data_IF_935875276396
#
_entry.id   IF_935875276396
#
_cell.length_a   1.000
_cell.length_b   1.000
_cell.length_c   1.000
_cell.angle_alpha   90.00
_cell.angle_beta   90.00
_cell.angle_gamma   90.00
#
_symmetry.space_group_name_H-M   'P 1'
#
loop_
_entity.id
_entity.type
_entity.pdbx_description
1 polymer ?
#
# COMPACT_ATOMS: atom_id res chain seq x y z
N UNK A 1 44.32 -14.02 13.16
CA UNK A 1 43.24 -14.63 12.96
C UNK A 1 42.89 -14.84 11.11
N UNK A 2 42.56 -15.55 10.67
CA UNK A 2 42.15 -15.38 9.12
C UNK A 2 40.49 -14.92 8.84
N UNK A 3 40.72 -14.11 8.04
CA UNK A 3 39.30 -14.19 7.23
C UNK A 3 38.35 -15.21 7.39
N UNK A 4 38.75 -16.28 6.91
CA UNK A 4 37.99 -17.60 6.74
C UNK A 4 38.35 -18.28 8.03
N UNK A 5 36.71 -19.04 8.64
CA UNK A 5 36.55 -19.88 9.53
C UNK A 5 37.77 -21.00 9.19
N UNK A 6 37.81 -21.40 9.88
CA UNK A 6 38.92 -22.68 10.62
C UNK A 6 38.17 -24.26 10.67
N UNK A 7 38.56 -24.84 10.66
CA UNK A 7 38.54 -26.66 11.49
C UNK A 7 38.57 -25.68 12.87
N UNK A 8 39.14 -25.42 13.59
CA UNK A 8 39.57 -25.03 14.76
C UNK A 8 38.16 -24.29 15.38
N UNK A 9 37.42 -22.98 14.75
CA UNK A 9 36.41 -22.21 14.67
C UNK A 9 34.78 -23.32 14.52
N UNK A 10 34.81 -24.21 13.48
CA UNK A 10 33.93 -25.43 13.70
C UNK A 10 33.60 -26.14 14.37
N UNK A 11 34.80 -26.89 15.15
CA UNK A 11 34.66 -27.66 16.56
C UNK A 11 34.75 -27.09 17.48
N UNK A 12 34.74 -26.00 18.02
CA UNK A 12 34.43 -24.65 18.60
C UNK A 12 32.26 -24.64 18.72
N UNK A 13 32.32 -24.05 17.43
CA UNK A 13 30.75 -24.14 17.19
C UNK A 13 30.24 -25.45 18.09
N UNK A 14 30.60 -26.44 17.24
CA UNK A 14 29.76 -27.98 17.47
C UNK A 14 29.93 -28.33 19.10
N UNK A 15 31.17 -28.08 19.57
CA UNK A 15 31.14 -28.03 20.74
C UNK A 15 29.83 -27.56 21.48
N UNK A 16 29.87 -25.87 21.35
CA UNK A 16 28.85 -25.14 21.90
C UNK A 16 27.37 -25.69 21.85
N UNK A 17 27.10 -26.05 20.85
CA UNK A 17 25.80 -26.51 19.90
C UNK A 17 25.33 -27.68 21.23
N UNK A 18 26.64 -28.78 21.38
CA UNK A 18 26.16 -30.03 21.62
C UNK A 18 26.07 -29.77 23.62
N UNK A 19 26.44 -28.25 23.84
CA UNK A 19 26.05 -28.13 25.15
C UNK A 19 24.44 -27.25 25.29
N UNK A 20 24.25 -26.95 24.51
CA UNK A 20 23.18 -25.75 24.29
C UNK A 20 21.44 -27.05 25.07
N UNK A 21 21.25 -26.80 26.06
CA UNK A 21 20.14 -27.03 26.90
C UNK A 21 18.88 -27.39 25.55
N UNK A 22 18.59 -28.74 25.46
CA UNK A 22 17.69 -29.01 24.01
C UNK A 22 17.76 -29.09 22.94
N UNK A 23 18.93 -28.77 22.06
CA UNK A 23 18.92 -28.34 21.23
C UNK A 23 18.78 -29.12 19.98
N UNK A 24 18.96 -30.49 20.43
CA UNK A 24 17.91 -31.70 19.50
C UNK A 24 16.91 -31.89 19.43
N UNK A 25 16.30 -31.33 20.83
CA UNK A 25 14.64 -31.38 20.49
C UNK A 25 14.43 -30.54 19.87
N UNK A 26 14.30 -29.05 20.04
CA UNK A 26 14.30 -28.35 18.75
C UNK A 26 14.69 -28.29 17.37
N UNK A 27 16.22 -28.36 17.28
CA UNK A 27 16.43 -28.98 15.86
C UNK A 27 15.29 -30.05 15.40
N UNK A 28 15.00 -31.05 15.73
CA UNK A 28 13.78 -32.00 15.30
C UNK A 28 12.62 -30.90 14.90
N UNK A 29 11.89 -30.37 16.17
CA UNK A 29 10.94 -29.58 15.78
C UNK A 29 11.02 -28.34 14.54
N UNK A 30 12.02 -27.92 14.46
CA UNK A 30 12.15 -26.88 13.47
C UNK A 30 12.46 -27.59 11.93
N UNK A 31 13.04 -29.20 12.08
CA UNK A 31 13.14 -29.56 10.44
C UNK A 31 11.92 -30.22 10.37
N UNK A 32 11.07 -30.80 11.57
CA UNK A 32 10.40 -31.29 10.90
C UNK A 32 8.08 -30.23 10.13
N UNK A 33 8.95 -29.05 11.30
CA UNK A 33 7.66 -27.69 11.18
C UNK A 33 7.57 -26.81 10.12
N UNK A 34 9.51 -26.34 10.31
CA UNK A 34 9.55 -24.96 10.02
C UNK A 34 9.53 -24.18 11.14
N UNK A 35 10.48 -22.81 11.11
CA UNK A 35 10.62 -21.83 12.34
C UNK A 35 9.15 -21.56 13.03
N UNK A 36 8.64 -21.03 11.75
CA UNK A 36 7.38 -20.15 12.24
C UNK A 36 6.43 -21.25 12.95
N UNK A 37 6.14 -22.18 12.53
CA UNK A 37 4.84 -23.18 13.53
C UNK A 37 5.90 -23.31 14.72
N UNK A 38 7.23 -23.87 14.79
CA UNK A 38 8.10 -24.33 16.11
C UNK A 38 7.95 -23.27 17.16
N UNK A 39 7.70 -21.85 16.65
CA UNK A 39 7.93 -20.70 17.19
C UNK A 39 5.95 -20.25 17.61
N UNK A 40 5.42 -20.84 17.24
CA UNK A 40 4.00 -20.26 17.60
C UNK A 40 3.75 -20.22 19.13
N UNK A 41 3.16 -19.27 19.25
CA UNK A 41 2.90 -18.99 21.05
C UNK A 41 1.44 -19.33 20.90
N UNK A 42 0.90 -20.11 21.41
CA UNK A 42 -0.34 -20.30 21.38
C UNK A 42 -1.13 -20.03 22.70
N UNK A 43 -0.41 -18.95 23.37
CA UNK A 43 -1.32 -18.32 24.72
C UNK A 43 -1.40 -17.01 23.71
N UNK A 44 -1.10 -16.78 22.68
CA UNK A 44 -1.54 -15.12 22.45
C UNK A 44 -3.10 -15.53 22.04
N UNK A 45 -3.22 -16.52 21.29
CA UNK A 45 -4.67 -16.87 20.72
C UNK A 45 -5.81 -16.15 22.01
N UNK A 46 -5.67 -15.75 23.22
CA UNK A 46 -6.52 -15.41 24.35
C UNK A 46 -7.22 -13.95 24.35
N UNK A 47 -6.27 -13.21 23.19
CA UNK A 47 -6.35 -11.64 23.19
C UNK A 47 -7.14 -11.30 21.76
N UNK A 48 -7.62 -12.37 21.01
CA UNK A 48 -8.05 -11.95 19.75
C UNK A 48 -9.50 -11.99 19.08
N UNK A 49 -10.69 -11.90 20.55
CA UNK A 49 -12.02 -11.68 19.92
C UNK A 49 -12.28 -10.95 19.06
N UNK A 50 -12.92 -10.53 18.39
CA UNK A 50 -13.52 -9.19 17.23
C UNK A 50 -14.66 -8.38 17.91
N UNK A 51 -14.55 -7.96 19.04
CA UNK A 51 -15.53 -7.24 19.64
C UNK A 51 -14.53 -5.86 19.98
N UNK A 52 -15.20 -4.62 19.12
CA UNK A 52 -14.13 -3.45 19.16
C UNK A 52 -15.43 -1.97 20.05
N UNK A 53 -14.91 -1.21 21.02
CA UNK A 53 -15.89 -0.28 21.28
C UNK A 53 -15.99 0.69 20.31
N UNK A 54 -15.46 0.46 19.20
CA UNK A 54 -15.66 1.71 18.09
C UNK A 54 -15.77 1.23 16.90
N UNK A 55 -16.73 0.94 16.19
CA UNK A 55 -16.95 0.23 14.83
C UNK A 55 -17.28 1.17 13.51
N UNK A 56 -16.83 0.98 12.67
CA UNK A 56 -17.21 1.58 10.85
C UNK A 56 -17.86 0.51 10.04
N UNK A 57 -18.72 0.43 9.72
CA UNK A 57 -18.92 -0.48 8.61
C UNK A 57 -18.79 0.08 7.49
N UNK A 58 -18.16 -0.84 6.38
CA UNK A 58 -17.39 -0.67 4.94
C UNK A 58 -18.23 -1.19 4.50
N UNK A 59 -19.29 -2.36 4.26
CA UNK A 59 -19.80 -3.10 3.34
C UNK A 59 -19.58 -4.13 2.99
N UNK A 60 -19.18 -5.12 1.96
CA UNK A 60 -18.91 -6.34 1.98
C UNK A 60 -17.20 -6.50 1.40
N UNK A 61 -16.46 -7.25 2.03
CA UNK A 61 -15.08 -6.97 1.60
C UNK A 61 -14.61 -7.54 0.03
N UNK A 62 -13.50 -6.18 -0.58
CA UNK A 62 -13.19 -6.63 -1.51
C UNK A 62 -12.32 -7.72 -1.54
N UNK A 63 -11.84 -7.96 -3.00
CA UNK A 63 -10.99 -9.32 -3.23
C UNK A 63 -9.73 -8.48 -4.26
N UNK A 64 -8.77 -8.57 -4.27
CA UNK A 64 -7.78 -7.76 -4.86
C UNK A 64 -7.15 -9.01 -5.51
N UNK A 65 -7.36 -10.04 -5.19
CA UNK A 65 -6.89 -10.85 -6.10
C UNK A 65 -5.13 -11.34 -5.68
N UNK A 66 -4.60 -11.76 -6.94
CA UNK A 66 -3.27 -11.87 -7.17
C UNK A 66 -2.47 -10.62 -7.60
N UNK A 67 -3.15 -9.38 -7.58
CA UNK A 67 -2.10 -8.03 -7.59
C UNK A 67 -2.27 -7.38 -6.95
N UNK A 68 -1.00 -6.52 -6.96
CA UNK A 68 -0.70 -5.27 -5.74
C UNK A 68 -1.24 -4.20 -5.77
N UNK A 69 -2.44 -3.90 -5.90
CA UNK A 69 -3.42 -3.27 -5.52
C UNK A 69 -3.92 -2.80 -4.30
N UNK A 70 -3.44 -3.27 -3.48
CA UNK A 70 -4.08 -3.23 -1.70
C UNK A 70 -4.54 -1.66 -1.83
N UNK A 71 -3.42 -0.82 -2.21
CA UNK A 71 -3.98 0.72 -1.65
C UNK A 71 -4.71 1.32 -2.52
N UNK A 72 -5.42 1.33 -3.90
CA UNK A 72 -6.65 1.05 -4.98
C UNK A 72 -7.54 0.92 -3.97
N UNK A 73 -7.56 -0.61 -3.59
CA UNK A 73 -8.88 -1.28 -2.86
C UNK A 73 -8.82 -0.87 -1.97
N UNK A 74 -7.87 -0.44 -0.68
CA UNK A 74 -8.14 0.34 0.18
C UNK A 74 -8.57 1.51 0.30
N UNK A 75 -8.24 2.82 -0.64
CA UNK A 75 -8.69 3.82 -0.62
C UNK A 75 -9.80 3.87 -1.55
N UNK A 76 -10.33 2.82 -2.48
CA UNK A 76 -12.00 2.72 -2.81
C UNK A 76 -12.97 2.72 -1.58
N UNK A 77 -12.15 1.45 -1.00
CA UNK A 77 -13.38 0.93 0.15
C UNK A 77 -13.20 2.04 1.36
N UNK A 78 -12.35 2.96 1.69
CA UNK A 78 -13.13 4.29 2.59
C UNK A 78 -13.89 5.03 1.94
N UNK A 79 -13.64 5.01 0.88
CA UNK A 79 -14.64 6.39 0.23
C UNK A 79 -16.37 6.09 -0.30
N UNK A 80 -16.13 4.14 -0.73
CA UNK A 80 -17.45 3.64 -0.86
C UNK A 80 -19.02 3.79 0.25
N UNK A 81 -18.16 3.68 1.56
CA UNK A 81 -19.19 4.14 2.75
C UNK A 81 -19.89 4.89 2.48
N UNK A 82 -19.75 6.03 1.87
CA UNK A 82 -20.54 7.59 2.14
C UNK A 82 -21.46 6.90 0.88
N UNK A 83 -20.99 7.36 -0.31
CA UNK A 83 -21.40 6.49 -1.19
C UNK A 83 -22.93 5.34 -1.31
N UNK A 84 -22.36 4.46 -0.36
CA UNK A 84 -23.30 3.74 0.20
C UNK A 84 -24.67 4.00 0.93
N UNK A 85 -24.19 4.85 1.79
CA UNK A 85 -25.44 5.37 3.04
C UNK A 85 -26.22 6.70 1.84
N UNK A 86 -25.49 7.21 1.51
CA UNK A 86 -26.15 8.31 0.36
C UNK A 86 -27.25 8.00 -0.66
N UNK A 87 -26.94 6.32 -1.12
CA UNK A 87 -27.77 6.09 -2.45
C UNK A 87 -28.67 4.68 -1.69
N UNK A 88 -28.56 4.73 -0.02
CA UNK A 88 -29.55 3.93 0.48
C UNK A 88 -29.58 2.49 0.53
N UNK A 89 -28.24 1.75 0.05
CA UNK A 89 -28.02 0.57 -0.40
C UNK A 89 -26.43 0.05 0.24
N UNK A 90 -27.11 -1.52 0.89
CA UNK A 90 -26.17 -2.19 1.92
C UNK A 90 -24.97 -2.10 1.11
N UNK A 91 -24.89 -2.37 -0.53
CA UNK A 91 -23.46 -2.57 -0.78
C UNK A 91 -22.97 -1.75 -2.34
N UNK A 92 -21.97 -1.32 -1.98
CA UNK A 92 -21.72 -0.24 -3.03
C UNK A 92 -20.15 -0.98 -3.32
N UNK A 93 -19.67 -0.86 -4.71
CA UNK A 93 -18.61 -1.01 -4.98
C UNK A 93 -17.73 -0.20 -6.16
N UNK A 94 -16.70 0.46 -6.21
CA UNK A 94 -16.36 1.40 -7.47
C UNK A 94 -15.44 0.35 -8.16
N UNK A 95 -15.00 0.84 -9.21
CA UNK A 95 -14.59 -0.22 -10.28
C UNK A 95 -12.75 0.08 -10.09
N UNK A 96 -12.05 -0.70 -9.46
CA UNK A 96 -10.67 -0.95 -9.50
C UNK A 96 -9.93 -1.19 -10.40
N UNK A 97 -10.62 -1.88 -11.58
CA UNK A 97 -10.28 -1.99 -13.32
C UNK A 97 -10.12 -0.95 -13.96
N UNK A 98 -11.10 0.05 -13.22
CA UNK A 98 -10.96 1.35 -14.06
C UNK A 98 -9.95 2.56 -14.15
N UNK A 99 -9.70 2.10 -12.72
CA UNK A 99 -8.77 3.17 -11.71
C UNK A 99 -7.45 2.49 -11.95
N UNK A 100 -6.79 1.03 -11.92
CA UNK A 100 -6.03 0.47 -12.69
C UNK A 100 -5.87 0.44 -14.15
N UNK A 101 -6.66 0.77 -14.54
CA UNK A 101 -6.07 1.13 -16.65
C UNK A 101 -6.00 2.36 -16.55
N UNK A 102 -5.74 3.71 -15.77
CA UNK A 102 -5.11 4.41 -15.96
C UNK A 102 -4.12 4.93 -14.74
N UNK A 103 -3.94 4.15 -14.05
CA UNK A 103 -2.57 4.10 -13.03
C UNK A 103 -1.47 3.29 -13.68
N UNK A 104 -1.74 2.37 -14.76
CA UNK A 104 -0.33 1.78 -15.52
C UNK A 104 -0.01 2.42 -16.66
N UNK A 105 -1.65 3.44 -16.90
CA UNK A 105 -1.61 4.16 -18.46
C UNK A 105 -0.17 5.56 -17.64
N UNK A 106 -0.29 6.13 -16.71
CA UNK A 106 0.43 7.30 -16.46
C UNK A 106 1.63 6.53 -15.39
N UNK A 107 2.18 5.70 -15.04
CA UNK A 107 2.90 4.86 -14.69
C UNK A 107 3.82 4.59 -15.68
N UNK A 108 3.43 4.31 -16.74
CA UNK A 108 4.23 4.11 -18.07
C UNK A 108 4.40 5.67 -18.75
N UNK A 109 3.60 6.77 -18.70
CA UNK A 109 4.08 7.96 -19.24
C UNK A 109 5.17 8.73 -18.15
N UNK A 110 4.88 8.52 -17.06
CA UNK A 110 5.97 8.84 -15.86
C UNK A 110 7.54 7.86 -15.95
N UNK A 111 7.58 6.88 -16.63
CA UNK A 111 8.15 5.95 -16.78
C UNK A 111 9.40 6.80 -18.09
N UNK A 112 8.70 6.62 -18.67
CA UNK A 112 9.15 7.73 -20.04
C UNK A 112 9.49 8.89 -19.68
N UNK A 113 9.30 9.75 -19.11
CA UNK A 113 9.26 10.75 -19.23
C UNK A 113 10.62 11.08 -18.04
N UNK A 114 10.83 10.09 -17.13
CA UNK A 114 12.24 10.02 -16.27
C UNK A 114 13.29 8.91 -17.13
N UNK A 115 12.63 8.01 -18.18
CA UNK A 115 13.98 7.96 -18.86
C UNK A 115 14.46 8.92 -19.72
N UNK A 116 13.56 9.93 -20.34
CA UNK A 116 13.90 11.01 -21.02
C UNK A 116 14.83 12.11 -20.35
N UNK A 117 14.90 12.29 -18.87
CA UNK A 117 15.35 13.08 -17.60
C UNK A 117 16.30 12.34 -17.86
N UNK A 118 16.81 10.73 -17.56
CA UNK A 118 18.10 10.24 -17.45
C UNK A 118 19.14 9.50 -18.47
N UNK A 119 18.47 10.04 -19.38
CA UNK A 119 18.97 9.77 -20.95
C UNK A 119 20.43 10.04 -20.86
N UNK A 120 21.16 10.89 -20.22
CA UNK A 120 22.48 11.19 -20.43
C UNK A 120 23.38 10.42 -19.12
N UNK A 121 22.74 10.24 -18.21
CA UNK A 121 23.02 9.81 -16.86
C UNK A 121 24.13 8.01 -16.84
N UNK A 122 25.54 7.47 -16.93
CA UNK A 122 26.04 6.74 -16.65
C UNK A 122 25.30 5.29 -16.64
N UNK A 123 25.88 4.30 -17.01
CA UNK A 123 24.94 3.08 -17.02
C UNK A 123 24.53 2.16 -15.89
N UNK A 124 25.45 2.82 -14.88
CA UNK A 124 25.87 2.69 -13.45
C UNK A 124 25.04 4.09 -12.60
N UNK A 125 24.57 4.74 -13.02
CA UNK A 125 24.67 5.74 -12.38
C UNK A 125 23.09 5.34 -11.58
N UNK A 126 23.04 5.60 -9.98
CA UNK A 126 22.30 4.69 -9.12
C UNK A 126 20.63 5.21 -9.64
N UNK A 127 20.44 6.35 -9.68
CA UNK A 127 19.45 7.18 -10.28
C UNK A 127 18.88 6.46 -11.01
N UNK A 128 19.17 5.86 -12.17
CA UNK A 128 19.05 5.70 -13.39
C UNK A 128 18.70 3.49 -13.07
N UNK A 129 19.79 3.26 -12.63
CA UNK A 129 19.29 1.80 -12.67
C UNK A 129 17.93 1.67 -11.60
N UNK A 130 17.66 2.42 -10.47
CA UNK A 130 16.78 2.30 -9.64
C UNK A 130 15.58 2.47 -10.40
N UNK A 131 15.28 3.83 -11.12
CA UNK A 131 13.91 4.46 -11.81
C UNK A 131 13.77 3.61 -13.18
N UNK A 132 14.72 2.80 -13.76
CA UNK A 132 14.75 1.57 -14.37
C UNK A 132 14.27 -0.19 -14.18
N UNK A 133 14.60 -0.03 -12.79
CA UNK A 133 14.25 -1.15 -12.05
C UNK A 133 12.92 -0.78 -11.64
N UNK A 134 12.64 -0.55 -10.81
CA UNK A 134 11.20 0.19 -10.94
C UNK A 134 10.34 -0.40 -11.83
N UNK A 135 10.37 0.43 -12.69
CA UNK A 135 9.08 0.40 -14.05
C UNK A 135 8.13 0.42 -13.41
N UNK A 136 7.29 -0.18 -14.22
CA UNK A 136 5.49 -0.05 -14.32
C UNK A 136 4.96 -1.18 -13.58
N UNK A 137 4.91 -0.98 -12.23
CA UNK A 137 4.37 -1.93 -10.85
C UNK A 137 3.15 -1.22 -10.71
N UNK A 138 1.71 -2.66 -10.13
CA UNK A 138 0.88 -2.59 -9.30
C UNK A 138 1.29 -1.29 -8.39
N UNK A 139 1.98 -1.38 -7.47
CA UNK A 139 2.21 -0.54 -5.99
C UNK A 139 1.55 0.61 -6.40
N UNK A 140 1.39 1.49 -4.82
CA UNK A 140 1.00 2.89 -5.42
C UNK A 140 0.60 3.48 -3.45
N UNK A 141 0.35 4.79 -3.60
CA UNK A 141 -0.36 5.41 -2.25
C UNK A 141 -1.76 5.89 -2.55
N UNK A 142 -2.29 6.06 -0.89
CA UNK A 142 -3.14 7.10 -1.77
C UNK A 142 -3.64 8.05 -2.44
N UNK A 143 -2.68 9.38 -2.13
CA UNK A 143 -1.92 10.51 -3.09
C UNK A 143 -2.00 9.93 -4.53
N UNK A 144 -1.29 8.74 -5.14
CA UNK A 144 -1.84 8.60 -6.23
C UNK A 144 -2.72 8.02 -6.86
N UNK A 145 -3.59 7.59 -5.97
CA UNK A 145 -5.34 7.16 -6.32
C UNK A 145 -6.21 8.94 -5.77
N UNK A 146 -5.80 9.45 -5.26
CA UNK A 146 -6.54 10.98 -5.03
C UNK A 146 -6.34 11.14 -6.92
N UNK A 147 -4.72 11.33 -7.14
CA UNK A 147 -4.56 12.14 -8.32
C UNK A 147 -5.35 11.46 -9.32
N UNK A 148 -5.26 10.20 -9.67
CA UNK A 148 -6.47 9.37 -10.53
C UNK A 148 -7.82 9.61 -10.67
N UNK A 149 -8.11 9.79 -9.37
CA UNK A 149 -9.75 10.15 -9.19
C UNK A 149 -9.74 11.51 -9.72
N UNK A 150 -8.64 12.62 -9.52
CA UNK A 150 -9.62 13.72 -9.51
C UNK A 150 -9.36 14.08 -10.87
N UNK A 151 -7.81 13.34 -11.96
CA UNK A 151 -7.94 13.32 -13.13
C UNK A 151 -9.36 12.91 -14.44
N UNK A 152 -9.80 11.56 -13.55
CA UNK A 152 -10.45 10.29 -14.69
C UNK A 152 -11.64 10.38 -14.17
N UNK A 153 -11.97 10.65 -12.58
CA UNK A 153 -13.32 10.58 -11.79
C UNK A 153 -13.38 8.62 -11.26
N UNK A 154 -14.56 8.35 -11.40
CA UNK A 154 -14.66 6.73 -10.92
C UNK A 154 -15.71 6.22 -11.43
N UNK A 155 -16.20 5.29 -11.16
CA UNK A 155 -17.02 4.12 -12.02
C UNK A 155 -17.70 3.08 -11.22
N UNK A 156 -18.89 3.05 -11.19
CA UNK A 156 -19.36 1.91 -10.75
C UNK A 156 -18.78 0.64 -11.01
N UNK A 157 -18.72 -0.74 -10.24
CA UNK A 157 -17.47 -2.16 -10.28
C UNK A 157 -18.56 -2.50 -11.70
N UNK A 158 -20.02 -2.39 -12.01
CA UNK A 158 -20.87 -3.13 -12.84
C UNK A 158 -20.18 -2.46 -14.28
N UNK A 159 -20.01 -1.04 -14.18
CA UNK A 159 -19.98 -0.49 -15.60
C UNK A 159 -18.13 -0.89 -16.07
N UNK A 160 -17.47 -0.95 -15.10
CA UNK A 160 -15.73 -1.48 -15.73
C UNK A 160 -16.03 -2.47 -14.56
N UNK A 161 -15.99 -3.77 -15.37
CA UNK A 161 -15.78 -5.12 -14.16
C UNK A 161 -14.08 -5.61 -14.34
N UNK A 162 -13.91 -6.34 -13.49
CA UNK A 162 -12.46 -7.14 -13.45
C UNK A 162 -12.90 -7.91 -14.24
N UNK A 163 -11.08 -8.29 -14.75
CA UNK A 163 -11.06 -9.03 -15.92
C UNK A 163 -9.99 -10.09 -15.39
N UNK A 164 -9.44 -11.29 -16.13
CA UNK A 164 -8.35 -12.59 -15.42
C UNK A 164 -7.25 -11.73 -15.26
N UNK A 165 -6.69 -10.69 -16.16
CA UNK A 165 -5.57 -9.95 -15.73
C UNK A 165 -5.92 -8.94 -14.84
N UNK A 166 -6.48 -7.97 -14.58
CA UNK A 166 -6.62 -6.94 -13.61
C UNK A 166 -6.32 -8.08 -12.11
N UNK A 167 -7.38 -9.35 -12.28
CA UNK A 167 -7.18 -9.72 -11.18
C UNK A 167 -5.87 -11.27 -10.42
N UNK A 168 -5.09 -10.55 -11.72
CA UNK A 168 -3.60 -11.90 -11.76
C UNK A 168 -2.76 -10.78 -12.46
N UNK A 169 -2.28 -9.82 -12.15
CA UNK A 169 -1.05 -9.12 -12.92
C UNK A 169 0.34 -9.14 -13.39
N UNK A 170 0.66 -10.23 -12.86
CA UNK A 170 2.22 -10.74 -12.81
C UNK A 170 2.74 -10.98 -14.32
N UNK A 171 2.05 -11.79 -14.79
CA UNK A 171 2.27 -11.90 -16.92
C UNK A 171 2.32 -10.61 -17.44
N UNK A 172 0.89 -9.97 -17.47
CA UNK A 172 1.05 -7.92 -17.75
C UNK A 172 2.52 -7.30 -17.38
N UNK A 173 2.64 -7.52 -16.35
CA UNK A 173 3.57 -6.51 -15.37
C UNK A 173 5.23 -6.73 -16.73
N UNK A 174 5.24 -8.47 -16.71
CA UNK A 174 6.81 -9.06 -17.32
C UNK A 174 6.74 -8.30 -18.65
N UNK A 175 5.35 -8.40 -20.02
CA UNK A 175 5.34 -8.11 -20.58
C UNK A 175 5.38 -6.58 -20.89
N UNK A 176 4.78 -5.60 -19.77
CA UNK A 176 5.15 -3.86 -20.12
C UNK A 176 6.32 -3.58 -19.68
N UNK A 177 6.57 -4.11 -18.54
CA UNK A 177 8.39 -4.10 -18.18
C UNK A 177 8.78 -4.15 -19.42
N UNK A 178 8.90 -5.44 -20.15
CA UNK A 178 9.96 -5.61 -21.06
C UNK A 178 9.43 -4.74 -22.14
N UNK A 179 8.69 -4.11 -22.40
CA UNK A 179 8.45 -3.58 -23.73
C UNK A 179 9.00 -1.80 -23.35
N UNK A 180 8.58 -1.59 -22.28
CA UNK A 180 9.15 0.06 -21.61
C UNK A 180 10.47 0.38 -21.87
N UNK A 181 11.01 -0.75 -20.86
CA UNK A 181 12.66 -0.89 -20.67
C UNK A 181 13.65 -0.94 -22.18
N UNK A 182 12.59 -1.84 -22.92
CA UNK A 182 12.55 -1.60 -24.05
C UNK A 182 13.17 -0.49 -25.28
N UNK A 183 11.71 0.04 -24.79
CA UNK A 183 12.25 1.29 -25.34
C UNK A 183 13.11 2.81 -24.79
N UNK A 184 12.82 2.52 -23.49
CA UNK A 184 13.97 3.33 -22.94
C UNK A 184 15.51 3.29 -23.42
N UNK A 185 16.11 1.87 -23.39
CA UNK A 185 16.86 1.59 -24.45
C UNK A 185 17.11 2.56 -25.78
N UNK A 186 15.82 2.72 -26.55
CA UNK A 186 16.14 3.73 -27.75
C UNK A 186 15.80 5.01 -27.14
N UNK A 187 15.21 5.15 -26.31
CA UNK A 187 15.51 6.93 -25.96
C UNK A 187 16.69 6.99 -25.62
N UNK A 188 17.81 6.47 -24.99
CA UNK A 188 19.40 6.49 -24.93
C UNK A 188 19.96 6.50 -25.95
N UNK A 189 19.61 5.78 -26.93
CA UNK A 189 20.09 5.94 -28.26
C UNK A 189 19.91 7.29 -29.24
N UNK A 190 18.51 7.58 -29.01
CA UNK A 190 18.00 8.91 -29.55
C UNK A 190 19.14 9.75 -28.77
N UNK A 191 19.29 10.09 -27.60
CA UNK A 191 19.73 11.00 -26.85
C UNK A 191 21.33 10.81 -27.52
N UNK A 192 22.16 10.18 -27.57
CA UNK A 192 23.52 9.69 -28.09
C UNK A 192 23.61 10.22 -29.39
N UNK A 193 22.81 10.47 -30.32
CA UNK A 193 22.69 10.67 -31.61
C UNK A 193 21.81 12.07 -31.34
N UNK A 194 22.10 13.35 -30.58
CA UNK A 194 22.41 14.23 -30.73
C UNK A 194 20.41 14.97 -30.39
N UNK A 195 19.54 13.77 -30.41
CA UNK A 195 17.99 14.33 -30.40
C UNK A 195 17.47 14.79 -29.30
N UNK A 196 16.79 16.14 -29.43
CA UNK A 196 16.27 17.14 -28.73
C UNK A 196 14.95 15.97 -27.87
N UNK A 197 14.60 16.80 -26.51
CA UNK A 197 13.76 16.43 -25.84
C UNK A 197 12.51 16.28 -26.49
N UNK A 198 11.72 17.36 -26.90
CA UNK A 198 10.65 16.94 -28.17
C UNK A 198 10.52 16.29 -28.69
N UNK A 199 11.85 15.82 -29.64
CA UNK A 199 11.79 14.72 -30.66
C UNK A 199 11.87 13.18 -29.77
N UNK A 200 12.30 13.26 -28.51
CA UNK A 200 12.23 11.98 -27.44
C UNK A 200 10.53 12.13 -26.95
N UNK A 201 10.08 13.19 -26.36
CA UNK A 201 8.85 12.77 -26.34
C UNK A 201 7.72 12.73 -27.47
N UNK A 202 8.09 12.87 -28.66
CA UNK A 202 7.45 12.75 -30.09
C UNK A 202 7.23 10.64 -30.14
N UNK A 203 8.72 10.16 -29.72
CA UNK A 203 8.71 8.97 -29.90
C UNK A 203 7.80 8.53 -28.88
N UNK A 204 8.16 8.47 -27.33
CA UNK A 204 7.24 8.50 -26.14
C UNK A 204 5.69 8.34 -26.59
N UNK A 205 5.10 9.66 -27.39
CA UNK A 205 3.37 9.26 -27.71
C UNK A 205 3.23 8.22 -28.66
N UNK A 206 4.24 7.85 -29.36
CA UNK A 206 3.87 7.02 -30.49
C UNK A 206 4.24 5.73 -29.79
N UNK A 207 4.89 5.29 -28.53
CA UNK A 207 4.96 4.26 -27.59
C UNK A 207 3.40 4.31 -26.78
N UNK A 208 3.60 5.26 -26.15
CA UNK A 208 2.21 5.26 -25.26
C UNK A 208 0.82 4.67 -26.08
N UNK A 209 0.66 4.88 -27.40
CA UNK A 209 -0.27 4.22 -28.23
C UNK A 209 0.00 2.49 -28.50
N UNK A 210 0.61 1.90 -28.53
CA UNK A 210 0.74 0.48 -27.78
C UNK A 210 0.47 -0.05 -26.62
N UNK A 211 1.23 1.12 -25.46
CA UNK A 211 0.80 0.83 -24.27
C UNK A 211 -0.89 0.63 -23.99
N UNK A 212 -1.55 1.91 -24.63
CA UNK A 212 -2.74 2.15 -24.48
C UNK A 212 -3.64 0.74 -24.87
N UNK A 213 -3.01 0.37 -26.02
CA UNK A 213 -3.68 -0.88 -26.86
C UNK A 213 -3.79 -2.39 -25.61
N UNK A 214 -2.33 -2.40 -25.30
CA UNK A 214 -2.32 -3.25 -24.19
C UNK A 214 -3.09 -2.97 -23.20
N UNK A 215 -3.18 -2.18 -22.57
CA UNK A 215 -3.89 -1.88 -21.56
C UNK A 215 -5.67 -2.37 -22.03
N UNK A 216 -5.78 -2.11 -23.23
CA UNK A 216 -7.43 -2.22 -23.35
C UNK A 216 -7.37 -3.61 -23.71
N UNK A 217 -6.62 -4.37 -24.28
CA UNK A 217 -6.53 -6.13 -23.91
C UNK A 217 -6.20 -6.40 -22.90
N UNK A 218 -5.98 -6.32 -21.88
CA UNK A 218 -5.93 -6.63 -20.60
C UNK A 218 -6.85 -6.62 -19.58
N UNK A 219 -7.22 -4.85 -19.40
CA UNK A 219 -8.16 -4.14 -18.77
C UNK A 219 -10.19 -4.19 -19.32
N UNK A 220 -9.62 -3.73 -20.77
CA UNK A 220 -11.36 -3.40 -21.05
C UNK A 220 -11.28 -1.86 -21.47
N UNK A 221 -12.13 -1.67 -22.86
CA UNK A 221 -12.04 0.09 -23.15
C UNK A 221 -12.48 0.49 -22.21
N UNK A 222 -12.33 1.88 -21.34
CA UNK A 222 -12.68 2.47 -20.52
C UNK A 222 -13.69 3.19 -20.49
N UNK A 223 -14.58 3.35 -19.91
CA UNK A 223 -16.13 4.10 -20.37
C UNK A 223 -15.40 5.67 -20.55
N UNK A 224 -16.33 6.25 -21.71
CA UNK A 224 -16.57 7.53 -21.68
C UNK A 224 -17.60 7.82 -21.08
N UNK A 225 -18.81 7.31 -21.38
CA UNK A 225 -20.24 7.60 -20.51
C UNK A 225 -20.71 6.35 -20.38
N UNK A 226 -21.36 6.52 -19.20
CA UNK A 226 -22.19 5.42 -18.98
C UNK A 226 -23.75 5.13 -18.54
N UNK A 227 -24.55 5.00 -18.47
CA UNK A 227 -26.08 4.99 -17.59
C UNK A 227 -25.19 4.01 -16.20
N UNK A 228 -25.81 4.59 -14.97
CA UNK A 228 -25.76 4.34 -13.63
C UNK A 228 -27.30 4.23 -12.90
N UNK A 229 -27.66 3.13 -13.34
CA UNK A 229 -28.86 2.25 -12.18
C UNK A 229 -29.01 1.62 -11.19
N UNK A 230 -29.88 1.72 -9.75
CA UNK A 230 -29.70 0.81 -8.86
C UNK A 230 -31.28 0.74 -8.71
N UNK A 231 -31.19 0.01 -7.39
CA UNK A 231 -32.49 0.03 -6.50
C UNK A 231 -31.92 0.13 -5.11
N UNK A 232 -32.75 1.01 -4.23
CA UNK A 232 -31.99 1.27 -2.92
C UNK A 232 -32.88 0.15 -1.96
N UNK A 233 -32.29 0.27 -0.57
CA UNK A 233 -33.02 -0.19 0.45
C UNK A 233 -34.61 -0.26 0.23
N UNK A 234 -35.23 0.65 0.05
CA UNK A 234 -36.57 0.82 -0.47
C UNK A 234 -37.17 0.15 -1.34
N UNK A 235 -36.33 -0.32 -2.49
CA UNK A 235 -36.91 -0.93 -3.67
C UNK A 235 -37.48 -0.10 -4.66
N UNK A 236 -37.08 1.16 -4.71
CA UNK A 236 -36.74 2.60 -5.50
C UNK A 236 -36.11 2.30 -6.75
N UNK A 237 -36.32 2.75 -7.71
CA UNK A 237 -35.55 2.33 -8.92
C UNK A 237 -35.18 3.86 -9.49
N UNK A 238 -33.46 3.91 -9.17
CA UNK A 238 -32.83 4.74 -9.90
C UNK A 238 -32.37 4.79 -11.32
N UNK A 239 -31.94 5.84 -11.93
CA UNK A 239 -31.35 6.15 -13.14
C UNK A 239 -30.64 6.95 -13.41
N UNK A 240 -29.42 7.43 -13.51
CA UNK A 240 -28.59 8.52 -14.59
C UNK A 240 -28.24 7.90 -15.81
N UNK A 241 -28.23 8.70 -16.65
CA UNK A 241 -27.94 8.31 -18.03
C UNK A 241 -26.93 9.12 -18.61
N UNK A 242 -26.36 8.48 -19.33
CA UNK A 242 -25.08 9.56 -19.78
C UNK A 242 -24.30 9.95 -18.97
N UNK A 243 -23.62 9.54 -18.15
CA UNK A 243 -22.86 10.17 -16.93
C UNK A 243 -21.22 10.35 -17.74
N UNK A 244 -20.65 10.86 -17.40
CA UNK A 244 -19.04 10.61 -17.76
C UNK A 244 -18.67 10.12 -16.26
N UNK A 245 -17.17 9.65 -16.39
CA UNK A 245 -16.60 9.40 -14.79
C UNK A 245 -16.81 10.36 -13.95
N UNK A 246 -16.45 11.35 -14.73
CA UNK A 246 -15.91 12.46 -13.76
C UNK A 246 -17.72 13.25 -13.15
N UNK A 247 -18.22 13.53 -14.16
CA UNK A 247 -20.11 13.88 -13.41
C UNK A 247 -20.37 13.00 -12.84
N UNK A 248 -20.06 11.50 -12.42
CA UNK A 248 -20.73 10.50 -11.35
C UNK A 248 -19.66 10.77 -10.43
N UNK A 249 -17.92 10.70 -10.15
CA UNK A 249 -17.66 11.77 -9.30
C UNK A 249 -18.40 12.52 -8.62
N UNK A 250 -18.26 13.80 -8.93
CA UNK A 250 -18.32 15.39 -8.69
C UNK A 250 -20.42 14.90 -7.96
N UNK A 251 -21.23 13.94 -8.70
CA UNK A 251 -22.44 13.61 -8.49
C UNK A 251 -22.31 12.76 -7.03
N UNK A 252 -21.55 11.73 -6.55
CA UNK A 252 -21.83 10.66 -5.71
C UNK A 252 -20.67 10.47 -4.86
N UNK A 253 -19.90 11.10 -4.51
CA UNK A 253 -18.85 10.86 -3.85
C UNK A 253 -18.27 11.79 -3.35
N UNK A 254 -18.01 13.13 -3.02
CA UNK A 254 -18.60 14.15 -2.44
C UNK A 254 -17.46 14.35 -1.39
N UNK A 255 -15.79 14.16 -2.30
CA UNK A 255 -15.03 14.23 -1.35
C UNK A 255 -14.32 15.43 -2.31
N UNK A 256 -13.38 16.09 -1.35
CA UNK A 256 -12.29 16.96 -1.53
C UNK A 256 -10.46 16.35 -0.89
N UNK A 257 -10.12 15.48 -1.73
CA UNK A 257 -8.94 15.20 -1.75
C UNK A 257 -8.09 15.82 -0.66
N UNK A 258 -7.70 17.34 -0.95
CA UNK A 258 -7.31 18.22 -0.47
C UNK A 258 -7.31 18.52 1.29
N UNK A 259 -8.47 17.74 1.48
CA UNK A 259 -9.02 17.81 2.92
C UNK A 259 -8.18 16.54 3.72
N UNK A 260 -7.43 15.87 2.85
CA UNK A 260 -6.66 15.03 3.73
C UNK A 260 -5.38 14.90 4.20
N UNK A 261 -4.57 14.60 4.88
CA UNK A 261 -3.16 14.50 5.11
C UNK A 261 -2.55 13.19 5.73
N UNK A 262 -1.54 12.96 5.41
CA UNK A 262 -0.44 11.44 5.29
C UNK A 262 0.87 11.95 6.66
N UNK A 263 0.07 11.00 7.21
CA UNK A 263 0.55 11.09 8.47
C UNK A 263 1.58 9.77 8.95
N UNK A 264 2.67 9.94 8.88
CA UNK A 264 3.86 8.86 9.08
C UNK A 264 4.43 9.02 10.22
N UNK A 265 4.84 7.55 10.82
CA UNK A 265 5.75 6.92 11.45
C UNK A 265 6.73 6.69 11.41
N UNK A 266 8.27 6.93 10.93
CA UNK A 266 9.45 7.05 10.31
C UNK A 266 10.26 7.38 11.75
N UNK A 267 10.91 6.89 12.70
CA UNK A 267 11.47 7.37 13.84
C UNK A 267 13.06 6.91 13.25
N UNK A 268 13.42 6.83 12.06
CA UNK A 268 14.81 6.92 11.47
C UNK A 268 15.10 8.46 10.83
N UNK A 269 13.84 8.83 10.69
CA UNK A 269 13.53 10.40 10.23
C UNK A 269 13.51 10.97 11.20
N UNK A 270 13.65 12.88 11.05
CA UNK A 270 13.43 13.28 12.10
C UNK A 270 11.88 14.29 12.06
N UNK A 271 11.65 14.00 13.28
CA UNK A 271 9.75 14.38 13.74
C UNK A 271 10.14 15.64 13.59
N UNK A 272 8.33 15.76 13.26
CA UNK A 272 8.04 17.39 12.50
C UNK A 272 8.17 17.50 11.51
N UNK A 273 8.80 17.00 10.85
CA UNK A 273 9.21 17.56 9.07
C UNK A 273 7.73 16.79 8.43
N UNK A 274 7.88 17.54 7.10
CA UNK A 274 7.41 17.67 5.76
C UNK A 274 8.32 16.63 5.17
N UNK A 275 8.42 15.68 4.72
CA UNK A 275 9.02 14.55 3.27
C UNK A 275 8.69 14.84 2.18
N UNK A 276 8.80 14.28 1.31
CA UNK A 276 8.04 13.61 -0.38
C UNK A 276 8.97 13.22 -0.95
N UNK A 277 7.96 12.37 -1.47
CA UNK A 277 8.78 10.71 -2.47
C UNK A 277 8.24 10.98 -3.78
N UNK A 278 8.76 12.29 -4.80
CA UNK A 278 8.34 12.23 -5.75
C UNK A 278 8.57 11.67 -6.66
N UNK A 279 9.70 10.39 -6.25
CA UNK A 279 9.77 9.03 -7.21
C UNK A 279 8.54 8.16 -7.36
N UNK A 280 7.33 8.71 -6.49
CA UNK A 280 6.45 7.53 -6.42
C UNK A 280 5.42 8.48 -6.96
N UNK A 281 5.35 9.60 -7.14
CA UNK A 281 4.74 10.36 -7.94
C UNK A 281 4.26 9.97 -9.40
N UNK A 282 3.15 9.58 -9.64
CA UNK A 282 2.48 8.61 -10.52
C UNK A 282 1.96 9.79 -12.06
N UNK A 283 1.47 10.97 -11.46
CA UNK A 283 0.93 12.04 -12.18
C UNK A 283 1.74 13.61 -11.93
N UNK A 284 2.33 14.57 -13.05
CA UNK A 284 2.85 15.83 -12.78
C UNK A 284 2.04 16.66 -12.16
N UNK A 285 0.75 16.37 -12.30
CA UNK A 285 -0.76 17.48 -11.87
C UNK A 285 -1.59 16.48 -10.35
N UNK A 286 -1.75 17.16 -9.79
CA UNK A 286 -3.01 16.57 -8.35
C UNK A 286 -1.87 16.62 -7.41
N UNK A 287 -2.15 15.50 -6.56
CA UNK A 287 -2.00 14.86 -4.92
C UNK A 287 -0.47 14.45 -4.91
N UNK A 288 0.13 14.76 -4.53
CA UNK A 288 1.88 14.25 -4.29
C UNK A 288 1.84 13.73 -3.50
N UNK A 289 2.77 12.54 -3.34
CA UNK A 289 3.23 11.40 -2.44
C UNK A 289 3.84 12.77 -1.10
N UNK A 290 3.37 12.79 -0.29
CA UNK A 290 4.23 13.90 0.93
C UNK A 290 3.75 13.09 2.47
N UNK A 291 4.92 13.30 3.20
CA UNK A 291 4.64 12.93 4.41
C UNK A 291 4.82 13.64 5.93
N UNK A 292 3.68 13.79 6.89
CA UNK A 292 3.76 14.63 7.97
C UNK A 292 4.77 13.43 8.90
N UNK A 293 5.90 13.52 9.29
CA UNK A 293 6.03 12.75 10.35
C UNK A 293 6.30 12.66 11.75
N UNK A 294 5.46 12.65 12.25
CA UNK A 294 5.29 12.27 14.05
C UNK A 294 5.23 11.52 14.90
N UNK A 295 5.32 11.16 16.00
CA UNK A 295 5.27 10.27 17.00
C UNK A 295 3.98 9.25 16.92
N UNK A 296 4.29 8.41 17.11
CA UNK A 296 3.10 7.30 17.03
C UNK A 296 1.60 7.53 17.93
N UNK A 297 2.15 7.71 18.78
CA UNK A 297 1.03 8.44 20.01
C UNK A 297 0.12 9.19 19.25
N UNK A 298 0.54 10.57 18.68
CA UNK A 298 -0.04 11.21 17.87
C UNK A 298 -0.74 11.05 16.15
N UNK A 299 -0.42 9.82 15.84
CA UNK A 299 -1.02 9.23 14.68
C UNK A 299 -1.72 8.39 14.89
N UNK A 300 -2.20 7.80 16.25
CA UNK A 300 -2.89 7.38 16.87
C UNK A 300 -4.06 7.74 17.09
N UNK A 301 -3.52 8.94 17.61
CA UNK A 301 -4.81 10.03 18.13
C UNK A 301 -5.58 10.36 17.14
N UNK A 302 -5.15 10.88 15.78
CA UNK A 302 -5.76 11.27 14.36
C UNK A 302 -6.74 9.76 13.88
N UNK A 303 -5.94 9.08 13.86
CA UNK A 303 -6.82 7.97 13.63
C UNK A 303 -7.90 7.38 14.79
N UNK A 304 -7.62 7.46 15.41
CA UNK A 304 -9.11 7.40 16.48
C UNK A 304 -10.40 8.37 16.55
N UNK A 305 -9.01 9.43 16.53
CA UNK A 305 -10.77 10.70 16.19
C UNK A 305 -11.22 10.93 15.09
N UNK A 306 -10.51 10.42 13.96
CA UNK A 306 -11.21 9.97 12.38
C UNK A 306 -12.66 8.44 12.71
N UNK A 307 -12.20 7.83 13.47
CA UNK A 307 -13.31 6.17 13.79
C UNK A 307 -14.46 6.75 14.49
N UNK A 308 -14.02 7.51 15.70
CA UNK A 308 -14.86 8.39 16.35
C UNK A 308 -16.20 8.73 15.91
N UNK A 309 -15.57 9.17 14.54
CA UNK A 309 -16.62 10.17 13.53
C UNK A 309 -17.28 8.97 12.59
N UNK A 310 -17.39 8.13 12.83
CA UNK A 310 -18.00 7.29 12.16
C UNK A 310 -17.20 7.25 10.46
N UNK A 311 -15.94 7.20 10.32
CA UNK A 311 -15.06 7.06 9.11
C UNK A 311 -13.62 6.43 8.90
N UNK A 312 -13.81 5.70 8.40
CA UNK A 312 -12.48 4.56 8.26
C UNK A 312 -11.32 5.33 7.55
N UNK A 313 -10.33 4.75 8.11
CA UNK A 313 -8.70 5.46 8.08
C UNK A 313 -7.80 4.38 6.94
N UNK A 314 -7.71 5.07 5.67
CA UNK A 314 -6.44 4.26 5.45
C UNK A 314 -5.00 4.18 5.92
N UNK A 315 -4.51 3.05 5.75
CA UNK A 315 -3.33 3.24 6.34
C UNK A 315 -2.33 2.28 5.67
N UNK A 316 -0.88 2.48 5.70
CA UNK A 316 0.69 1.62 5.29
C UNK A 316 0.78 1.23 6.29
N UNK A 317 1.48 -0.35 5.95
CA UNK A 317 2.24 -1.14 7.08
C UNK A 317 2.83 -2.19 6.32
N UNK A 318 3.73 -2.85 7.23
CA UNK A 318 4.54 -3.89 7.08
C UNK A 318 3.87 -5.22 7.33
N UNK A 319 2.89 -5.59 5.81
CA UNK A 319 1.69 -7.08 6.56
C UNK A 319 2.56 -7.74 7.03
N UNK A 320 3.27 -8.18 6.15
CA UNK A 320 3.93 -9.76 6.78
C UNK A 320 4.73 -9.93 7.76
N UNK A 321 5.33 -8.99 8.35
CA UNK A 321 5.77 -9.46 9.96
C UNK A 321 4.64 -10.05 10.71
N UNK A 322 4.88 -11.18 11.71
CA UNK A 322 4.27 -11.45 12.83
C UNK A 322 2.43 -11.46 12.72
N UNK A 323 2.05 -12.03 11.28
CA UNK A 323 0.98 -12.14 10.97
C UNK A 323 0.58 -13.51 11.07
N UNK A 324 -0.29 -14.11 11.51
CA UNK A 324 -1.74 -15.20 11.26
C UNK A 324 -2.64 -14.94 10.41
N UNK A 325 -2.11 -15.17 8.59
CA UNK A 325 -3.12 -15.13 7.63
C UNK A 325 -4.11 -15.54 7.98
N UNK A 326 -4.56 -16.90 8.45
CA UNK A 326 -6.10 -17.84 8.29
C UNK A 326 -6.57 -17.26 9.10
N UNK A 327 -6.25 -16.92 10.32
CA UNK A 327 -6.84 -16.24 10.87
C UNK A 327 -7.13 -14.70 11.47
N UNK A 328 -6.67 -14.03 10.48
CA UNK A 328 -6.05 -12.94 10.62
C UNK A 328 -6.19 -11.85 11.88
N UNK A 329 -4.80 -12.54 12.21
CA UNK A 329 -4.61 -11.86 13.03
C UNK A 329 -3.11 -11.13 13.21
N UNK A 330 -2.82 -9.74 13.58
CA UNK A 330 -1.51 -9.21 13.10
C UNK A 330 -1.09 -8.96 14.85
N UNK A 331 -0.23 -9.43 15.28
CA UNK A 331 0.09 -9.77 16.50
C UNK A 331 1.54 -9.59 16.75
N UNK A 332 2.46 -8.95 17.24
CA UNK A 332 3.96 -9.18 17.95
C UNK A 332 4.47 -10.39 18.59
N UNK A 333 2.95 -10.77 19.36
CA UNK A 333 2.95 -12.10 20.50
C UNK A 333 3.19 -13.64 19.71
N UNK A 334 2.37 -13.08 18.29
CA UNK A 334 2.40 -14.96 17.26
C UNK A 334 3.58 -15.76 17.54
N UNK A 335 4.85 -15.13 17.42
CA UNK A 335 5.99 -15.94 17.18
C UNK A 335 7.26 -15.73 17.96
N UNK A 336 7.71 -16.56 19.06
CA UNK A 336 8.50 -16.32 19.75
C UNK A 336 9.95 -17.27 19.22
N UNK A 337 10.30 -16.61 18.13
CA UNK A 337 11.44 -16.89 17.00
C UNK A 337 12.67 -16.61 18.13
N UNK A 338 13.26 -15.79 18.80
CA UNK A 338 14.34 -15.60 19.48
C UNK A 338 14.21 -16.52 20.63
N UNK A 339 13.31 -16.58 21.47
CA UNK A 339 12.62 -17.73 22.11
C UNK A 339 13.57 -19.39 21.74
N UNK A 340 13.01 -19.26 20.53
CA UNK A 340 13.33 -20.43 20.18
C UNK A 340 14.63 -20.90 19.60
N UNK A 341 15.33 -19.85 19.13
CA UNK A 341 16.59 -20.34 18.88
C UNK A 341 17.66 -19.77 20.20
N UNK A 342 17.22 -19.04 21.42
CA UNK A 342 17.55 -18.64 22.79
C UNK A 342 18.92 -17.30 21.66
N UNK A 343 18.55 -16.50 20.89
CA UNK A 343 19.31 -15.47 20.35
C UNK A 343 18.04 -13.94 20.80
N UNK A 344 18.87 -13.23 20.96
CA UNK A 344 18.55 -11.11 20.44
C UNK A 344 18.13 -10.46 19.28
N UNK A 345 16.42 -11.01 18.58
CA UNK A 345 16.32 -10.61 17.69
C UNK A 345 15.12 -9.03 17.53
N UNK A 346 15.43 -8.41 18.84
CA UNK A 346 14.76 -7.28 19.17
C UNK A 346 15.43 -6.15 18.51
N UNK A 347 14.44 -5.82 17.33
CA UNK A 347 15.33 -4.33 16.79
C UNK A 347 13.55 -3.46 16.74
N UNK A 348 14.59 -2.81 17.10
CA UNK A 348 13.21 -1.54 16.60
C UNK A 348 12.68 -0.94 15.93
N UNK A 349 11.89 -0.08 15.67
CA UNK A 349 10.91 0.21 14.30
C UNK A 349 12.22 1.55 13.76
N UNK A 350 13.19 2.12 14.18
CA UNK A 350 14.09 2.75 13.75
C UNK A 350 15.08 1.57 12.99
N UNK A 351 15.69 0.86 13.70
CA UNK A 351 16.30 0.02 13.04
C UNK A 351 16.03 -0.77 11.70
N UNK A 352 14.86 -1.27 12.27
CA UNK A 352 14.05 -1.79 11.08
C UNK A 352 14.38 -0.96 9.78
N UNK A 353 13.36 -0.10 9.68
CA UNK A 353 14.28 1.23 8.30
C UNK A 353 15.41 1.19 7.91
N UNK A 354 16.39 1.64 8.94
CA UNK A 354 17.31 1.92 8.81
C UNK A 354 18.06 0.44 8.07
N UNK A 355 17.74 -0.57 8.80
CA UNK A 355 18.55 -1.95 7.92
C UNK A 355 17.37 -2.29 6.69
N UNK A 356 16.33 -1.80 6.29
CA UNK A 356 15.84 -2.62 5.38
C UNK A 356 15.14 -3.79 5.70
N UNK A 357 14.97 -4.19 7.06
CA UNK A 357 14.19 -5.23 6.90
C UNK A 357 12.90 -5.10 7.62
N UNK A 358 12.51 -3.15 7.77
CA UNK A 358 11.36 -2.96 7.40
C UNK A 358 11.10 -2.18 6.74
N UNK A 359 9.44 -2.14 6.12
CA UNK A 359 9.10 -1.25 4.65
C UNK A 359 7.55 -1.49 4.59
N UNK A 360 7.00 -0.35 4.35
CA UNK A 360 5.92 -0.20 3.71
C UNK A 360 5.34 -1.25 2.64
N UNK A 361 4.74 -2.14 2.42
CA UNK A 361 4.92 -3.23 2.17
C UNK A 361 2.65 -3.68 1.27
N UNK A 362 2.03 -2.70 2.34
CA UNK A 362 0.48 -3.33 2.33
C UNK A 362 0.16 -1.88 2.70
N UNK A 363 -1.28 -1.94 2.10
CA UNK A 363 -2.55 -0.95 2.61
C UNK A 363 -3.56 -1.47 2.73
N UNK A 364 -4.36 -1.18 3.72
CA UNK A 364 -5.42 -1.82 4.30
C UNK A 364 -6.28 -0.50 4.70
N UNK A 365 -7.37 -0.66 5.30
CA UNK A 365 -8.55 0.21 6.07
C UNK A 365 -8.55 0.12 7.32
N UNK A 366 -8.29 0.83 8.57
CA UNK A 366 -8.85 0.60 9.95
C UNK A 366 -10.15 0.96 9.84
N UNK A 367 -11.23 0.30 10.47
CA UNK A 367 -12.39 -0.03 10.52
C UNK A 367 -12.93 0.21 12.08
N UNK A 368 -12.09 0.02 12.78
CA UNK A 368 -11.97 -0.20 14.55
C UNK A 368 -11.17 -0.08 15.49
N UNK A 369 -11.49 0.34 16.37
CA UNK A 369 -10.51 0.43 17.20
C UNK A 369 -11.04 0.39 18.35
N UNK A 370 -10.89 -0.79 19.61
CA UNK A 370 -11.31 -1.23 21.19
C UNK A 370 -10.32 -0.58 22.16
N UNK A 371 -11.15 0.19 23.19
CA UNK A 371 -10.27 1.23 23.53
C UNK A 371 -10.34 1.22 25.12
N UNK A 372 -9.53 0.64 26.23
CA UNK A 372 -9.48 0.81 27.67
C UNK A 372 -9.39 1.92 28.23
N UNK A 373 -10.25 2.62 29.25
CA UNK A 373 -9.27 3.87 29.86
C UNK A 373 -8.90 4.95 29.09
N UNK A 374 -9.88 4.72 27.74
CA UNK A 374 -9.21 5.85 26.70
C UNK A 374 -8.16 5.11 25.70
N UNK A 375 -7.36 4.27 26.11
CA UNK A 375 -5.85 3.63 25.61
C UNK A 375 -6.47 2.55 24.28
N UNK A 376 -6.15 2.31 23.15
CA UNK A 376 -6.04 1.40 22.21
C UNK A 376 -5.63 0.01 22.28
N UNK A 377 -6.41 -1.02 22.63
CA UNK A 377 -5.43 -2.31 22.79
C UNK A 377 -5.75 -3.32 21.65
N UNK A 378 -6.66 -2.64 21.26
CA UNK A 378 -6.35 -3.68 19.19
C UNK A 378 -7.48 -2.76 18.62
N UNK A 379 -7.28 -2.96 17.06
CA UNK A 379 -7.63 -2.45 15.67
C UNK A 379 -8.42 -3.60 15.26
N UNK A 380 -9.30 -3.30 14.48
CA UNK A 380 -10.50 -3.61 13.79
C UNK A 380 -10.27 -3.57 12.28
N UNK A 381 -9.19 -4.23 11.64
CA UNK A 381 -8.75 -3.90 10.24
C UNK A 381 -9.43 -4.76 8.95
N UNK A 382 -9.69 -3.90 7.96
CA UNK A 382 -11.04 -4.56 6.56
C UNK A 382 -9.29 -4.77 5.87
N UNK A 383 -8.89 -5.86 5.49
CA UNK A 383 -7.90 -6.28 4.52
C UNK A 383 -8.92 -6.77 2.74
N UNK A 384 -8.19 -6.51 1.96
CA UNK A 384 -8.22 -6.67 0.62
C UNK A 384 -8.00 -7.78 -0.25
N UNK A 385 -8.47 -9.12 0.80
CA UNK A 385 -7.64 -10.24 0.50
C UNK A 385 -8.94 -11.48 0.35
N UNK A 386 -10.40 -10.86 0.22
CA UNK A 386 -11.56 -11.72 0.70
C UNK A 386 -11.82 -12.51 1.70
N UNK A 387 -13.22 -12.90 2.16
CA UNK A 387 -13.71 -13.31 2.94
C UNK A 387 -13.03 -14.38 3.50
N UNK A 388 -12.43 -15.26 2.81
CA UNK A 388 -12.23 -16.60 3.18
C UNK A 388 -10.83 -16.60 4.40
N UNK A 389 -10.33 -15.16 4.34
CA UNK A 389 -8.85 -14.50 5.31
C UNK A 389 -9.62 -14.21 6.44
N UNK A 390 -8.94 -14.35 7.71
CA UNK A 390 -9.45 -14.14 8.68
C UNK A 390 -11.39 -13.95 9.35
N UNK A 391 -11.57 -13.29 10.13
CA UNK A 391 -12.99 -13.73 10.83
C UNK A 391 -13.77 -12.75 9.17
N UNK A 392 -13.80 -13.54 7.99
CA UNK A 392 -14.97 -12.45 7.32
C UNK A 392 -14.14 -11.65 6.52
N UNK A 393 -12.83 -11.87 6.27
CA UNK A 393 -12.01 -10.95 5.95
C UNK A 393 -11.40 -9.79 6.70
N UNK A 394 -12.17 -9.71 7.64
CA UNK A 394 -11.63 -8.62 8.79
C UNK A 394 -10.36 -9.42 9.65
N UNK A 395 -9.34 -8.72 9.71
CA UNK A 395 -8.08 -8.76 10.78
C UNK A 395 -8.21 -7.85 11.94
N UNK A 396 -7.58 -8.80 13.19
CA UNK A 396 -7.49 -8.22 14.23
C UNK A 396 -6.02 -7.73 14.38
N UNK A 397 -5.87 -6.53 14.38
CA UNK A 397 -4.38 -6.01 14.64
C UNK A 397 -4.33 -5.13 16.13
N UNK A 398 -3.48 -5.77 16.58
CA UNK A 398 -2.91 -5.61 18.92
C UNK A 398 -2.59 -4.31 18.56
N UNK A 399 -2.60 -3.42 19.21
CA UNK A 399 -1.54 -1.74 19.49
C UNK A 399 -0.55 -2.19 19.27
N UNK A 400 0.32 -3.21 20.20
CA UNK A 400 1.77 -3.43 19.93
C UNK A 400 2.02 -3.71 18.41
N UNK A 401 1.78 -4.14 17.73
CA UNK A 401 2.00 -4.29 16.14
C UNK A 401 1.60 -3.27 15.68
N UNK A 402 0.62 -2.77 15.95
CA UNK A 402 0.27 -0.96 15.26
C UNK A 402 1.48 -0.30 15.49
N UNK A 403 1.96 -0.26 16.72
CA UNK A 403 3.42 0.71 16.98
C UNK A 403 4.49 0.43 16.30
N UNK A 404 4.63 -1.05 16.03
CA UNK A 404 5.55 -1.78 15.06
C UNK A 404 5.51 -1.76 14.10
N UNK A 405 4.69 -1.74 13.05
CA UNK A 405 4.41 -2.06 11.99
C UNK A 405 3.48 -1.75 10.83
N UNK A 406 2.98 -0.10 11.34
CA UNK A 406 2.13 0.55 10.64
C UNK A 406 3.23 2.32 10.63
N UNK A 407 3.25 1.95 9.66
CA UNK A 407 3.99 3.55 9.27
C UNK A 407 3.68 4.42 8.62
N UNK A 408 2.21 4.24 8.07
CA UNK A 408 1.36 6.06 7.58
C UNK A 408 0.12 5.59 7.80
N UNK A 409 -0.72 6.52 8.38
CA UNK A 409 -1.88 6.98 7.97
C UNK A 409 -2.64 8.28 7.21
N UNK A 410 -3.70 7.72 6.14
CA UNK A 410 -4.24 9.42 5.96
C UNK A 410 -5.41 9.21 6.70
N UNK A 411 -5.54 10.73 7.11
CA UNK A 411 -6.71 11.15 8.01
C UNK A 411 -7.20 13.10 7.28
N UNK A 412 -8.39 13.09 7.89
CA UNK A 412 -8.88 14.23 7.34
C UNK A 412 -8.25 15.16 8.10
N UNK A 413 -8.04 16.23 7.95
CA UNK A 413 -7.35 17.26 8.21
C UNK A 413 -7.90 18.27 9.30
N UNK A 414 -9.31 17.84 9.48
CA UNK A 414 -9.72 18.09 10.57
C UNK A 414 -9.57 17.28 11.96
N UNK A 415 -8.84 16.03 11.58
CA UNK A 415 -8.61 15.36 12.82
C UNK A 415 -7.13 15.43 13.10
N UNK A 416 -6.12 15.85 12.35
CA UNK A 416 -4.98 16.75 12.81
C UNK A 416 -4.68 17.82 13.47
N UNK A 417 -4.02 18.05 14.44
CA UNK A 417 -3.36 18.82 15.11
C UNK A 417 -3.24 20.05 14.29
N UNK A 418 -3.09 21.17 14.80
CA UNK A 418 -2.98 23.10 13.89
C UNK A 418 -1.08 22.68 13.62
N UNK A 419 -0.35 21.93 15.07
CA UNK A 419 0.92 21.47 14.32
C UNK A 419 0.86 21.16 13.15
N UNK A 420 0.46 19.70 13.32
CA UNK A 420 0.41 18.75 12.19
C UNK A 420 -0.02 19.45 10.72
N UNK A 421 -0.78 20.34 10.67
CA UNK A 421 -1.63 21.04 9.15
C UNK A 421 -0.40 22.15 9.14
N UNK A 422 -0.29 22.47 10.26
CA UNK A 422 1.14 23.52 9.54
C UNK A 422 2.39 23.26 8.90
N UNK A 423 2.93 21.97 9.44
CA UNK A 423 4.17 21.57 9.02
C UNK A 423 3.58 20.92 7.37
N UNK A 424 2.06 20.61 7.05
CA UNK A 424 2.41 20.58 5.95
C UNK A 424 1.80 21.14 5.12
N UNK A 425 2.11 21.95 5.31
CA UNK A 425 1.84 23.70 4.92
C UNK A 425 3.42 24.00 4.27
N UNK A 426 4.54 23.66 5.03
CA UNK A 426 5.74 23.73 4.21
C UNK A 426 6.08 23.19 2.84
N UNK A 427 7.66 23.83 2.77
CA UNK A 427 7.69 22.96 1.83
C UNK A 427 8.53 21.75 2.03
N UNK A 428 8.20 20.80 1.28
CA UNK A 428 8.44 19.25 1.56
C UNK A 428 10.14 19.01 1.55
N UNK A 429 11.00 18.40 2.24
CA UNK A 429 11.88 17.96 1.99
C UNK A 429 11.97 16.46 0.97
N UNK A 430 13.12 17.14 0.14
CA UNK A 430 12.87 15.49 -1.04
C UNK A 430 14.00 14.32 -0.61
N UNK A 431 12.78 13.12 -0.41
CA UNK A 431 13.70 11.82 -0.11
C UNK A 431 14.51 11.42 -1.37
N UNK A 432 15.43 10.67 -1.30
CA UNK A 432 16.24 9.91 -1.90
C UNK A 432 15.29 8.59 -2.72
N UNK A 433 14.72 8.58 -4.06
CA UNK A 433 13.85 7.43 -4.47
C UNK A 433 14.01 6.01 -3.66
N UNK A 434 15.37 5.97 -3.26
CA UNK A 434 16.09 4.57 -2.37
C UNK A 434 15.43 4.64 -0.94
N UNK A 435 14.65 5.38 -0.42
CA UNK A 435 14.45 6.05 1.10
C UNK A 435 13.95 4.86 1.63
N UNK A 436 13.96 4.76 3.02
CA UNK A 436 13.13 3.72 3.77
C UNK A 436 11.56 4.10 4.07
N UNK A 437 11.15 4.87 3.49
CA UNK A 437 10.12 5.47 3.21
C UNK A 437 9.21 5.05 1.78
N UNK A 438 10.29 4.58 0.91
CA UNK A 438 10.05 4.14 -0.23
C UNK A 438 9.81 2.79 -1.36
#
# INVERSE_FOLDING_TARGET
MTKDLTNADLENFQSAYEKTPCADVIARAVQENGVTAASKNFAAKANHDHVFSVEVETGKITNQKKSGRCWLFSTLNTLRQQVAKDLKVKDFEFSQNYDSFYDRLEKANMFYEKMIRLAERDDDDREYLFELDWGDEDGGQFANAAALINKYGLVPKSVMPETFVSENTSELNDVLNLKIKKDALEIRKMKKAGKTEEEMRAFKLEKMKEVYRMLVYAFGKPPVKFDFEYRDDDNQYHIDRNLTPKEFFDKYVHVDFSDYIDLTNAPDHEMYKHYSLSNQDYLFEGEHVTYVNVPIEELKAAVIAQLKSGKAVWFGCDVSKDMDRENGVLDTDLFKKGELFDIDLNLDKAGRLATRVGQCSHAMAITGVDLVDDKPVKWKVENSWGEKNGNKGYFIMTDAWFDAYVYQAVVLKQFATDKQKEIAQTKPEPLKPWDSLG
#
